data_IF_499144502498
#
_entry.id   IF_499144502498
#
_cell.length_a   1.000
_cell.length_b   1.000
_cell.length_c   1.000
_cell.angle_alpha   90.00
_cell.angle_beta   90.00
_cell.angle_gamma   90.00
#
_symmetry.space_group_name_H-M   'P 1'
#
loop_
_entity.id
_entity.type
_entity.pdbx_description
1 polymer ?
#
# COMPACT_ATOMS: atom_id res chain seq x y z
N UNK A 1 10.92 7.54 12.09
CA UNK A 1 9.46 6.96 11.62
C UNK A 1 9.55 7.03 10.25
N UNK A 2 9.89 6.09 9.10
CA UNK A 2 9.30 6.20 7.66
C UNK A 2 7.82 5.71 7.66
N UNK A 3 7.38 6.52 6.67
CA UNK A 3 6.26 5.86 6.24
C UNK A 3 5.91 5.87 4.17
N UNK A 4 6.08 4.50 3.90
CA UNK A 4 6.37 4.31 2.77
C UNK A 4 4.72 3.84 1.98
N UNK A 5 4.41 4.69 0.40
CA UNK A 5 3.31 4.46 0.28
C UNK A 5 3.52 3.72 -1.08
N UNK A 6 3.18 2.52 -1.14
CA UNK A 6 3.34 1.38 -2.11
C UNK A 6 2.20 1.97 -3.30
N UNK A 7 2.49 2.24 -4.13
CA UNK A 7 1.66 2.20 -5.65
C UNK A 7 1.99 1.82 -6.67
N UNK A 8 1.15 0.58 -7.06
CA UNK A 8 1.25 -0.23 -7.74
C UNK A 8 2.00 0.00 -8.56
N UNK A 9 2.64 -1.38 -9.56
CA UNK A 9 3.28 -1.21 -10.62
C UNK A 9 4.59 -0.38 -10.32
N UNK A 10 5.16 0.07 -9.89
CA UNK A 10 5.90 1.02 -9.54
C UNK A 10 7.27 0.76 -8.90
N UNK A 11 7.57 -0.79 -8.85
CA UNK A 11 8.61 -1.54 -8.26
C UNK A 11 8.42 -1.76 -6.65
N UNK A 12 7.42 -1.72 -6.05
CA UNK A 12 6.88 -1.57 -4.48
C UNK A 12 7.52 -2.85 -3.88
N UNK A 13 7.25 -3.77 -4.83
CA UNK A 13 7.32 -5.24 -3.86
C UNK A 13 9.06 -5.57 -3.78
N UNK A 14 9.75 -5.20 -4.80
CA UNK A 14 11.01 -4.73 -5.09
C UNK A 14 11.90 -4.19 -3.39
N UNK A 15 11.05 -2.69 -3.25
CA UNK A 15 10.85 -2.00 -2.24
C UNK A 15 10.53 -2.48 -0.63
N UNK A 16 9.97 -3.03 -0.98
CA UNK A 16 9.08 -4.07 0.16
C UNK A 16 10.34 -5.01 0.70
N UNK A 17 11.01 -5.55 -0.11
CA UNK A 17 11.37 -6.50 -0.24
C UNK A 17 13.49 -6.20 0.64
N UNK A 18 14.10 -4.75 0.12
CA UNK A 18 14.76 -4.39 0.74
C UNK A 18 14.70 -4.05 1.89
N UNK A 19 13.17 -2.73 2.29
CA UNK A 19 12.84 -2.38 3.70
C UNK A 19 13.02 -3.56 4.86
N UNK A 20 12.54 -4.89 4.23
CA UNK A 20 11.98 -6.08 4.87
C UNK A 20 14.00 -6.57 5.34
N UNK A 21 14.84 -6.52 4.69
CA UNK A 21 16.01 -6.72 4.70
C UNK A 21 16.99 -5.82 5.32
N UNK A 22 16.39 -4.73 5.87
CA UNK A 22 17.02 -3.58 6.85
C UNK A 22 16.30 -3.78 8.08
N UNK A 23 15.10 -3.52 8.26
CA UNK A 23 14.59 -3.22 9.42
C UNK A 23 13.78 -4.46 10.16
N UNK A 24 13.70 -5.65 9.28
CA UNK A 24 13.31 -6.78 10.04
C UNK A 24 11.89 -6.60 10.43
N UNK A 25 11.56 -6.71 11.85
CA UNK A 25 10.64 -7.10 12.79
C UNK A 25 10.52 -5.29 12.71
N UNK A 26 11.01 -4.18 12.99
CA UNK A 26 10.83 -2.79 12.53
C UNK A 26 9.88 -2.53 11.38
N UNK A 27 9.80 -3.30 10.56
CA UNK A 27 8.79 -2.96 9.36
C UNK A 27 7.42 -3.67 9.32
N UNK A 28 6.53 -2.56 9.79
CA UNK A 28 5.16 -3.28 9.31
C UNK A 28 4.56 -2.50 8.16
N UNK A 29 3.44 -3.43 8.00
CA UNK A 29 2.58 -3.75 6.22
C UNK A 29 1.28 -3.43 6.85
N UNK A 30 0.61 -2.03 5.96
CA UNK A 30 -0.21 -1.50 6.37
C UNK A 30 -0.94 -1.91 4.52
N UNK A 31 -2.27 -2.84 4.73
CA UNK A 31 -2.71 -3.48 3.50
C UNK A 31 -3.75 -2.81 3.20
N UNK A 32 -4.65 -2.60 4.62
CA UNK A 32 -6.23 -2.21 5.38
C UNK A 32 -6.39 -3.15 6.46
N UNK A 33 -7.49 -2.67 7.33
CA UNK A 33 -7.69 -3.39 8.26
C UNK A 33 -8.50 -4.96 8.35
N UNK A 34 -8.81 -5.34 7.08
CA UNK A 34 -9.34 -6.83 6.21
C UNK A 34 -8.32 -7.80 5.74
N UNK A 35 -6.86 -7.16 5.11
CA UNK A 35 -6.39 -7.70 4.58
C UNK A 35 -5.25 -8.95 5.40
N UNK A 36 -4.91 -9.78 4.91
CA UNK A 36 -4.26 -11.05 5.55
C UNK A 36 -2.76 -10.47 5.89
N UNK A 37 -2.70 -9.80 5.06
CA UNK A 37 -1.24 -9.05 4.55
C UNK A 37 -0.82 -8.00 5.79
N UNK A 38 -1.85 -7.44 6.29
CA UNK A 38 -1.63 -6.19 7.19
C UNK A 38 -0.69 -6.85 8.45
N UNK A 39 0.01 -6.18 9.18
CA UNK A 39 0.93 -6.72 10.66
C UNK A 39 -0.03 -6.66 11.51
N UNK A 40 0.09 -7.78 12.60
CA UNK A 40 -0.46 -7.53 14.05
C UNK A 40 0.25 -6.74 14.33
N UNK A 41 1.17 -5.71 14.47
CA UNK A 41 1.63 -4.69 14.89
C UNK A 41 0.74 -3.19 14.84
N UNK A 42 0.63 -3.15 13.14
CA UNK A 42 0.15 -2.01 12.98
C UNK A 42 -1.81 -2.13 13.14
N UNK A 43 -2.32 -3.73 13.12
CA UNK A 43 -3.56 -3.55 13.47
C UNK A 43 -3.53 -3.28 14.89
N UNK A 44 -2.65 -3.92 16.14
CA UNK A 44 -2.57 -3.38 17.13
C UNK A 44 -3.06 -2.06 17.46
N UNK A 45 -1.76 -1.10 16.92
CA UNK A 45 -1.63 0.14 16.83
C UNK A 45 -2.40 1.19 16.41
N UNK A 46 -3.74 0.65 15.38
CA UNK A 46 -4.54 1.44 15.03
C UNK A 46 -6.26 0.74 15.61
N UNK A 47 -5.69 -0.13 16.62
CA UNK A 47 -6.73 -0.81 17.25
C UNK A 47 -7.66 0.48 18.13
N UNK A 48 -9.09 0.75 17.82
CA UNK A 48 -9.91 1.41 18.75
C UNK A 48 -9.89 3.17 17.60
N UNK A 49 -9.09 3.38 16.43
CA UNK A 49 -9.29 4.61 15.61
C UNK A 49 -10.27 4.79 15.57
N UNK A 50 -11.15 3.89 15.48
CA UNK A 50 -12.94 4.64 15.30
C UNK A 50 -13.48 5.33 16.60
N UNK A 51 -12.57 5.48 17.47
CA UNK A 51 -13.15 5.82 18.94
C UNK A 51 -12.03 6.87 19.37
N UNK A 52 -11.87 8.29 18.80
CA UNK A 52 -10.30 8.94 19.22
C UNK A 52 -9.14 8.01 19.71
N UNK A 53 -8.63 7.40 18.81
CA UNK A 53 -7.41 7.45 18.84
C UNK A 53 -6.27 8.90 18.68
N UNK A 54 -5.81 9.08 19.58
CA UNK A 54 -4.85 10.49 19.65
C UNK A 54 -3.83 9.48 18.95
N UNK A 55 -3.12 10.75 18.52
CA UNK A 55 -1.25 10.66 17.94
C UNK A 55 -0.74 9.57 18.50
N UNK A 56 -1.02 10.56 19.96
CA UNK A 56 0.43 9.72 20.78
C UNK A 56 -0.20 8.52 21.26
N UNK A 57 -1.02 7.85 21.21
CA UNK A 57 -1.66 6.41 21.71
C UNK A 57 -1.05 5.89 20.73
N UNK A 58 -1.01 6.13 19.20
CA UNK A 58 -0.56 5.56 17.98
C UNK A 58 0.39 5.56 18.34
N UNK A 59 1.35 6.67 18.15
CA UNK A 59 2.90 6.54 18.51
C UNK A 59 3.72 5.46 20.03
N UNK A 60 2.76 5.55 20.92
CA UNK A 60 3.39 5.30 21.95
C UNK A 60 3.10 3.65 21.51
N UNK A 61 2.36 2.96 20.95
CA UNK A 61 2.42 1.65 20.69
C UNK A 61 2.89 0.95 19.41
N UNK A 62 3.24 2.16 18.62
CA UNK A 62 4.46 1.88 17.33
C UNK A 62 5.79 1.58 18.18
N UNK A 63 6.24 2.46 19.12
CA UNK A 63 7.59 2.40 19.90
C UNK A 63 7.47 0.86 20.91
N UNK A 64 6.43 0.44 21.44
CA UNK A 64 6.17 -0.75 21.96
C UNK A 64 6.03 -2.03 21.45
N UNK A 65 5.83 -1.97 19.84
CA UNK A 65 5.97 -2.59 18.64
C UNK A 65 6.75 -2.58 17.95
N UNK A 66 8.03 -1.80 18.93
CA UNK A 66 9.90 -1.66 17.48
C UNK A 66 9.18 -1.18 16.19
N UNK A 67 8.26 -0.49 16.03
CA UNK A 67 7.71 -0.45 14.38
C UNK A 67 8.86 1.12 14.30
N UNK A 68 9.41 1.00 13.34
CA UNK A 68 10.19 1.92 12.41
C UNK A 68 10.03 2.72 11.03
N UNK A 69 8.96 1.37 10.54
CA UNK A 69 8.93 1.81 8.82
C UNK A 69 7.36 1.34 8.91
N UNK A 70 6.40 2.05 8.01
CA UNK A 70 5.24 1.48 7.77
C UNK A 70 5.01 1.42 6.16
N UNK A 71 5.11 0.22 5.36
CA UNK A 71 4.69 0.29 4.50
C UNK A 71 3.22 -0.41 4.21
N UNK A 72 2.80 0.42 2.68
CA UNK A 72 1.95 -0.52 2.44
C UNK A 72 0.92 0.28 1.08
N UNK A 73 -0.50 -0.31 0.80
CA UNK A 73 -1.31 0.54 0.20
C UNK A 73 -2.44 1.30 1.01
N UNK A 74 -1.83 2.49 1.42
CA UNK A 74 -3.09 3.71 2.00
C UNK A 74 -2.74 4.98 1.72
N UNK A 75 -3.80 5.82 1.74
CA UNK A 75 -3.02 7.41 1.98
C UNK A 75 -2.29 8.33 2.85
N UNK A 76 -1.31 8.57 1.80
CA UNK A 76 -0.41 9.34 2.70
C UNK A 76 -0.87 10.37 4.11
N UNK A 77 -2.34 10.81 2.93
CA UNK A 77 -3.05 11.56 4.51
C UNK A 77 -3.45 11.01 5.46
N UNK A 78 -3.65 9.71 5.77
CA UNK A 78 -4.01 8.83 6.81
C UNK A 78 -2.93 9.07 7.97
N UNK A 79 -1.66 8.69 7.48
CA UNK A 79 -0.51 8.47 8.46
C UNK A 79 -0.58 10.44 8.35
N UNK A 80 -0.49 11.35 7.43
CA UNK A 80 0.31 12.56 8.12
C UNK A 80 -0.38 13.29 9.28
N UNK A 81 -2.14 12.70 8.86
CA UNK A 81 -2.54 13.19 10.20
C UNK A 81 -2.08 13.11 11.37
N UNK A 82 -1.60 11.72 11.54
CA UNK A 82 -1.14 11.20 13.07
C UNK A 82 -0.01 11.09 13.14
N UNK A 83 1.21 11.13 12.61
CA UNK A 83 2.38 11.81 12.35
C UNK A 83 3.07 12.15 11.12
N UNK A 84 2.87 14.03 11.28
CA UNK A 84 3.33 14.35 10.52
C UNK A 84 4.81 15.05 10.08
N UNK A 85 5.58 14.71 11.25
CA UNK A 85 6.72 14.71 11.46
C UNK A 85 7.67 13.28 11.19
N UNK A 86 6.85 12.67 10.24
CA UNK A 86 7.61 11.11 9.54
C UNK A 86 8.17 11.61 8.60
N UNK A 87 9.15 11.25 7.94
CA UNK A 87 9.88 10.74 6.35
C UNK A 87 8.85 10.24 5.39
N UNK A 88 8.02 11.04 4.88
CA UNK A 88 7.18 10.28 3.86
C UNK A 88 7.98 9.65 2.20
N UNK A 89 7.93 8.41 1.79
CA UNK A 89 8.48 8.28 0.67
C UNK A 89 7.50 7.23 -0.47
N UNK A 90 7.37 7.60 -1.48
CA UNK A 90 6.79 6.57 -2.50
C UNK A 90 8.02 6.89 -3.66
N UNK A 91 7.22 5.36 -4.54
CA UNK A 91 8.11 5.34 -6.20
C UNK A 91 7.35 5.82 -7.40
N UNK A 92 7.66 6.53 -8.32
CA UNK A 92 6.62 6.95 -9.14
C UNK A 92 7.18 6.33 -10.57
N UNK A 93 6.74 6.26 -11.48
CA UNK A 93 6.60 5.57 -12.59
C UNK A 93 6.37 6.66 -13.70
N UNK A 94 6.84 6.42 -14.90
CA UNK A 94 6.46 6.86 -16.22
C UNK A 94 4.79 6.53 -16.19
N UNK A 95 3.58 7.64 -15.97
CA UNK A 95 2.40 7.11 -16.44
C UNK A 95 1.89 6.11 -17.32
N UNK A 96 1.81 6.36 -18.50
CA UNK A 96 2.34 5.27 -19.78
C UNK A 96 2.06 3.77 -19.30
N UNK A 97 3.86 3.48 -18.67
CA UNK A 97 4.52 2.74 -18.43
C UNK A 97 3.81 1.94 -17.44
N UNK A 98 3.15 2.78 -16.53
CA UNK A 98 2.46 2.24 -15.11
C UNK A 98 1.36 1.18 -15.69
N UNK A 99 0.20 2.25 -16.85
CA UNK A 99 -0.76 1.58 -17.56
C UNK A 99 -0.74 0.69 -17.78
N UNK A 100 0.23 0.51 -18.55
CA UNK A 100 0.68 -1.17 -19.51
C UNK A 100 1.38 -2.03 -18.80
N UNK A 101 1.61 -1.53 -17.65
CA UNK A 101 2.23 -3.09 -16.40
C UNK A 101 1.19 -3.08 -15.65
N UNK A 102 0.09 -2.21 -15.44
CA UNK A 102 -1.33 -2.61 -14.95
C UNK A 102 -1.93 -3.84 -15.61
N UNK A 103 -2.07 -3.41 -17.08
CA UNK A 103 -2.71 -4.11 -18.10
C UNK A 103 -2.24 -5.23 -18.17
N UNK A 104 -1.11 -5.45 -18.30
CA UNK A 104 0.09 -6.76 -18.04
C UNK A 104 0.13 -7.60 -17.31
N UNK A 105 -0.25 -7.00 -16.06
CA UNK A 105 -0.49 -7.26 -14.95
C UNK A 105 -1.47 -8.33 -14.34
N UNK A 106 -3.00 -8.16 -15.05
CA UNK A 106 -4.41 -8.23 -14.30
C UNK A 106 -4.23 -9.11 -16.11
N UNK A 107 -3.43 -9.21 -16.87
CA UNK A 107 -3.44 -10.66 -17.99
C UNK A 107 -3.30 -11.97 -17.28
N UNK A 108 -1.92 -11.40 -16.84
CA UNK A 108 -1.14 -12.57 -16.00
C UNK A 108 -1.65 -13.21 -14.79
N UNK A 109 -2.38 -12.67 -13.89
CA UNK A 109 -2.52 -12.83 -13.11
C UNK A 109 -3.93 -11.98 -12.30
N UNK A 110 -5.00 -12.57 -12.84
CA UNK A 110 -6.12 -12.15 -12.77
C UNK A 110 -6.62 -11.77 -11.01
N UNK A 111 -6.90 -10.79 -11.12
CA UNK A 111 -8.10 -10.64 -9.50
C UNK A 111 -9.60 -11.11 -10.07
N UNK A 112 -10.00 -12.23 -9.52
CA UNK A 112 -11.01 -12.89 -9.72
C UNK A 112 -12.29 -11.41 -8.70
N UNK A 113 -11.84 -10.71 -8.21
CA UNK A 113 -12.81 -9.76 -8.01
C UNK A 113 -13.29 -8.52 -8.04
N UNK A 114 -11.90 -8.41 -8.99
CA UNK A 114 -11.82 -7.13 -10.05
C UNK A 114 -12.50 -7.19 -11.34
N UNK A 115 -13.77 -7.06 -12.01
CA UNK A 115 -14.32 -7.08 -12.81
C UNK A 115 -13.52 -6.52 -14.20
N UNK A 116 -12.79 -5.37 -13.85
CA UNK A 116 -12.12 -5.45 -15.03
C UNK A 116 -10.52 -5.81 -15.02
N UNK A 117 -10.29 -6.97 -14.25
CA UNK A 117 -8.96 -7.56 -14.07
C UNK A 117 -10.04 -8.79 -14.87
N UNK A 118 -10.76 -8.98 -14.46
CA UNK A 118 -11.57 -10.55 -15.62
C UNK A 118 -11.92 -10.13 -16.96
N UNK A 119 -12.25 -8.67 -17.68
CA UNK A 119 -12.35 -8.75 -18.64
C UNK A 119 -11.26 -8.15 -19.72
N UNK A 120 -10.03 -7.73 -18.92
CA UNK A 120 -8.83 -7.52 -19.56
C UNK A 120 -8.28 -9.18 -19.11
N UNK A 121 -8.41 -10.28 -18.57
CA UNK A 121 -7.90 -11.48 -18.58
C UNK A 121 -8.14 -12.36 -19.48
N UNK A 122 -9.74 -12.18 -20.07
CA UNK A 122 -10.57 -12.70 -20.84
C UNK A 122 -10.58 -12.23 -22.40
N UNK A 123 -9.86 -11.00 -22.36
CA UNK A 123 -9.58 -10.32 -23.68
C UNK A 123 -10.45 -9.55 -24.53
N UNK A 124 -11.99 -9.80 -23.18
CA UNK A 124 -12.66 -8.81 -23.99
C UNK A 124 -12.42 -7.40 -23.31
N UNK A 125 -11.21 -6.69 -23.04
CA UNK A 125 -10.83 -5.11 -22.76
C UNK A 125 -9.54 -5.07 -23.58
N UNK A 126 -9.25 -4.33 -24.39
CA UNK A 126 -7.78 -3.85 -24.98
C UNK A 126 -7.42 -2.95 -24.29
N UNK A 127 -5.80 -3.03 -24.39
CA UNK A 127 -5.18 -1.72 -24.05
C UNK A 127 -5.58 0.17 -24.00
N UNK A 128 -6.12 0.41 -25.07
CA UNK A 128 -6.35 1.36 -25.59
C UNK A 128 -8.04 1.44 -24.23
N UNK A 129 -9.13 0.62 -24.40
CA UNK A 129 -10.06 0.77 -23.92
C UNK A 129 -9.64 0.87 -22.31
N UNK A 130 -9.19 -0.20 -21.66
CA UNK A 130 -8.21 0.19 -20.31
C UNK A 130 -7.67 1.60 -20.26
N UNK A 131 -6.59 1.95 -20.96
CA UNK A 131 -6.35 3.22 -20.32
C UNK A 131 -7.48 4.30 -20.48
N UNK A 132 -8.14 4.45 -21.01
CA UNK A 132 -9.71 5.22 -21.45
C UNK A 132 -10.72 5.07 -20.51
N UNK A 133 -10.43 4.25 -18.97
CA UNK A 133 -11.17 3.88 -17.68
C UNK A 133 -10.52 5.20 -16.92
N UNK A 134 -12.37 5.78 -16.68
CA UNK A 134 -11.88 7.10 -15.66
C UNK A 134 -11.15 6.32 -14.19
N UNK A 135 -10.51 7.11 -13.78
CA UNK A 135 -10.22 7.33 -12.27
C UNK A 135 -10.82 7.32 -11.38
N UNK A 136 -11.70 6.45 -11.05
CA UNK A 136 -11.98 6.23 -9.92
C UNK A 136 -11.58 6.20 -8.47
#
# INVERSE_FOLDING_TARGET
MIISVHIPKTAGTAFRDYLASIFGEGLAWDYGLTSPDTSRSILFCLEGWRHDLSAEIFLRRCRESHIEVIHGHFMARFYHRIVPAADYLCWLREPVDRVVSEFNQMRRQPDPLNPTSVEVSEGRMGLGEFAALDFQ
#
